data_IF_407579715598
#
_entry.id   IF_407579715598
#
_cell.length_a   1.000
_cell.length_b   1.000
_cell.length_c   1.000
_cell.angle_alpha   90.00
_cell.angle_beta   90.00
_cell.angle_gamma   90.00
#
_symmetry.space_group_name_H-M   'P 1'
#
loop_
_entity.id
_entity.type
_entity.pdbx_description
1 polymer ?
#
# COMPACT_ATOMS: atom_id res chain seq x y z
N UNK A 1 -10.92 18.42 12.01
CA UNK A 1 -10.77 19.70 11.72
C UNK A 1 -12.21 20.25 11.80
N UNK A 2 -12.13 21.58 11.74
CA UNK A 2 -13.84 22.35 11.52
C UNK A 2 -13.32 23.14 10.84
N UNK A 3 -13.69 23.36 9.68
CA UNK A 3 -13.64 24.55 8.47
C UNK A 3 -15.04 25.15 8.81
N UNK A 4 -14.81 26.38 9.41
CA UNK A 4 -16.48 27.53 10.09
C UNK A 4 -16.72 28.50 8.65
N UNK A 5 -16.07 28.58 7.48
CA UNK A 5 -16.18 29.01 6.29
C UNK A 5 -15.74 28.27 4.67
N UNK A 6 -16.96 28.50 4.30
CA UNK A 6 -16.74 27.98 2.85
C UNK A 6 -16.50 29.22 1.61
N UNK A 7 -15.98 29.04 0.59
CA UNK A 7 -16.06 29.87 -0.29
C UNK A 7 -17.13 30.93 -0.42
N UNK A 8 -18.85 30.40 -0.86
CA UNK A 8 -20.21 30.46 -0.69
C UNK A 8 -20.29 31.26 0.45
N UNK A 9 -20.00 31.22 1.96
CA UNK A 9 -20.26 31.83 2.84
C UNK A 9 -19.42 33.04 2.89
N UNK A 10 -18.38 32.98 2.44
CA UNK A 10 -17.27 34.14 2.03
C UNK A 10 -17.94 35.36 1.10
N UNK A 11 -18.31 34.92 -0.18
CA UNK A 11 -19.24 35.62 -1.21
C UNK A 11 -20.44 36.07 -0.52
N UNK A 12 -21.34 35.51 0.03
CA UNK A 12 -22.66 35.90 0.55
C UNK A 12 -22.63 36.68 1.96
N UNK A 13 -21.22 37.08 2.73
CA UNK A 13 -21.55 38.24 3.68
C UNK A 13 -21.64 39.32 3.33
N UNK A 14 -22.71 40.05 4.06
CA UNK A 14 -22.98 41.10 4.06
C UNK A 14 -22.49 41.67 5.56
N UNK A 15 -21.89 43.07 5.20
CA UNK A 15 -21.20 43.65 6.46
C UNK A 15 -21.84 45.18 6.98
N UNK A 16 -22.26 45.37 7.74
CA UNK A 16 -22.83 46.19 8.60
C UNK A 16 -22.15 47.83 8.31
N UNK A 17 -22.38 48.76 7.71
CA UNK A 17 -21.79 49.66 7.43
C UNK A 17 -21.73 51.11 8.60
N UNK A 18 -20.49 51.34 8.96
CA UNK A 18 -20.12 52.41 10.13
C UNK A 18 -19.48 53.44 10.30
N UNK A 19 -19.84 54.45 10.41
CA UNK A 19 -18.86 55.90 10.01
C UNK A 19 -17.77 56.47 10.14
N UNK A 20 -16.74 55.21 10.86
CA UNK A 20 -15.29 55.05 10.92
C UNK A 20 -15.34 53.16 10.40
N UNK A 21 -16.00 52.19 9.69
CA UNK A 21 -15.72 51.46 9.02
C UNK A 21 -14.38 51.60 8.05
N UNK A 22 -13.93 50.42 7.65
CA UNK A 22 -12.69 50.19 6.73
C UNK A 22 -13.96 50.38 5.10
N UNK A 23 -12.84 50.90 4.18
CA UNK A 23 -13.60 51.04 3.14
C UNK A 23 -13.94 49.92 2.64
N UNK A 24 -15.59 49.64 2.10
CA UNK A 24 -16.08 48.53 1.31
C UNK A 24 -15.19 48.18 0.32
N UNK A 25 -14.76 48.77 -0.66
CA UNK A 25 -14.16 48.30 -1.81
C UNK A 25 -13.02 47.61 -1.78
N UNK A 26 -11.98 48.26 -0.70
CA UNK A 26 -10.73 47.43 -0.04
C UNK A 26 -11.46 45.71 0.64
N UNK A 27 -12.08 46.24 1.31
CA UNK A 27 -13.02 45.18 2.25
C UNK A 27 -13.18 43.61 0.86
N UNK A 28 -13.82 44.41 0.30
CA UNK A 28 -14.68 43.45 -1.17
C UNK A 28 -13.87 42.76 -1.85
N UNK A 29 -13.04 43.97 -2.20
CA UNK A 29 -11.65 43.09 -3.21
C UNK A 29 -10.65 42.17 -2.34
N UNK A 30 -10.14 42.14 -1.05
CA UNK A 30 -9.52 40.89 0.07
C UNK A 30 -10.74 39.90 0.10
N UNK A 31 -12.07 40.20 0.45
CA UNK A 31 -12.69 38.97 0.73
C UNK A 31 -12.97 38.62 -0.61
N UNK A 32 -13.02 38.73 -2.09
CA UNK A 32 -13.02 38.27 -3.21
C UNK A 32 -11.76 37.09 -3.28
N UNK A 33 -10.28 37.40 -2.83
CA UNK A 33 -9.12 36.75 -3.29
C UNK A 33 -9.24 36.25 -2.20
N UNK A 34 -9.60 36.39 -1.02
CA UNK A 34 -9.64 35.15 -0.08
C UNK A 34 -10.83 33.72 -0.62
N UNK A 35 -11.82 34.26 -1.23
CA UNK A 35 -12.82 33.70 -1.60
C UNK A 35 -12.56 32.27 -2.90
N UNK A 36 -11.55 33.49 -3.67
CA UNK A 36 -10.80 32.68 -4.59
C UNK A 36 -9.65 31.40 -3.82
N UNK A 37 -9.08 31.45 -2.91
CA UNK A 37 -8.25 30.56 -2.08
C UNK A 37 -8.98 29.67 -1.86
N UNK A 38 -10.14 30.29 -0.90
CA UNK A 38 -11.06 28.88 -0.40
C UNK A 38 -11.29 28.09 -1.44
N UNK A 39 -11.70 28.26 -2.74
CA UNK A 39 -12.03 27.48 -3.70
C UNK A 39 -11.38 26.46 -4.22
N UNK A 40 -9.95 27.47 -4.39
CA UNK A 40 -8.70 26.42 -4.51
C UNK A 40 -8.46 25.71 -3.98
N UNK A 41 -8.05 25.74 -2.19
CA UNK A 41 -8.00 24.69 -1.49
C UNK A 41 -9.11 23.57 -1.03
N UNK A 42 -10.42 23.93 -1.43
CA UNK A 42 -11.51 22.75 -1.64
C UNK A 42 -11.35 22.03 -2.31
N UNK A 43 -11.09 22.37 -3.65
CA UNK A 43 -10.42 21.47 -5.11
C UNK A 43 -9.13 21.52 -5.00
N UNK A 44 -7.97 21.30 -4.34
CA UNK A 44 -7.01 20.54 -3.38
C UNK A 44 -7.43 19.46 -2.68
N UNK A 45 -7.70 20.11 -1.80
CA UNK A 45 -8.47 18.90 -0.97
C UNK A 45 -9.17 17.75 -1.14
N UNK A 46 -10.01 18.15 -2.34
CA UNK A 46 -11.13 17.26 -2.67
C UNK A 46 -9.85 16.20 -3.88
N UNK A 47 -9.21 16.63 -4.64
CA UNK A 47 -8.06 15.96 -5.48
C UNK A 47 -7.20 15.19 -4.51
N UNK A 48 -6.81 15.48 -3.37
CA UNK A 48 -5.79 15.00 -2.74
C UNK A 48 -6.44 13.64 -1.92
N UNK A 49 -7.83 14.06 -1.41
CA UNK A 49 -8.55 12.91 -0.86
C UNK A 49 -8.39 11.78 -1.92
N UNK A 50 -9.28 12.09 -2.93
CA UNK A 50 -9.26 10.87 -4.22
C UNK A 50 -7.65 10.39 -4.34
N UNK A 51 -6.70 10.85 -4.71
CA UNK A 51 -5.43 10.37 -4.53
C UNK A 51 -4.92 9.45 -3.37
N UNK A 52 -5.37 9.87 -2.11
CA UNK A 52 -5.21 9.22 -0.68
C UNK A 52 -6.04 7.51 -0.88
N UNK A 53 -7.02 7.91 -1.27
CA UNK A 53 -7.81 6.67 -1.13
C UNK A 53 -7.55 5.74 -2.95
N UNK A 54 -6.96 6.18 -3.65
CA UNK A 54 -6.85 5.49 -4.75
C UNK A 54 -5.20 4.70 -4.25
N UNK A 55 -4.17 5.15 -3.57
CA UNK A 55 -3.28 4.87 -3.11
C UNK A 55 -3.32 3.94 -2.56
N UNK A 56 -4.63 4.21 -1.33
CA UNK A 56 -4.86 2.95 -0.51
C UNK A 56 -5.13 1.55 -0.56
N UNK A 57 -5.99 1.95 -1.89
CA UNK A 57 -6.62 0.61 -2.54
C UNK A 57 -4.97 0.51 -2.87
N UNK A 58 -4.41 0.30 -3.85
CA UNK A 58 -2.94 -0.16 -4.67
C UNK A 58 -2.34 -0.66 -3.52
N UNK A 59 -2.08 -0.04 -2.79
CA UNK A 59 -0.90 -0.30 -1.26
C UNK A 59 -1.70 -1.55 -0.90
N UNK A 60 -3.03 -2.01 -0.65
CA UNK A 60 -3.98 -3.36 -0.46
C UNK A 60 -3.82 -4.11 -1.11
N UNK A 61 -3.95 -3.74 -2.65
CA UNK A 61 -3.34 -5.13 -3.70
C UNK A 61 -2.21 -5.46 -3.61
N UNK A 62 -0.79 -4.89 -3.38
CA UNK A 62 0.29 -4.79 -3.50
C UNK A 62 0.25 -5.54 -2.33
N UNK A 63 -0.01 -5.53 -0.85
CA UNK A 63 -0.27 -6.49 0.15
C UNK A 63 -0.87 -7.65 0.22
N UNK A 64 -1.61 -7.77 -0.40
CA UNK A 64 -2.34 -9.03 -0.55
C UNK A 64 -1.70 -9.79 -1.96
N UNK A 65 -1.18 -9.20 -2.86
CA UNK A 65 -0.05 -9.70 -3.41
C UNK A 65 1.12 -10.34 -2.91
N UNK A 66 1.83 -9.62 -2.34
CA UNK A 66 2.86 -10.11 -2.14
C UNK A 66 2.73 -11.16 -0.37
N UNK A 67 1.45 -11.05 0.26
CA UNK A 67 1.09 -12.46 0.86
C UNK A 67 1.18 -13.46 0.01
N UNK A 68 0.78 -13.24 -0.82
CA UNK A 68 0.44 -14.75 -2.02
C UNK A 68 1.67 -15.40 -2.33
N UNK A 69 2.46 -14.15 -2.76
CA UNK A 69 3.52 -14.79 -3.53
C UNK A 69 4.43 -15.39 -1.90
N UNK A 70 4.68 -14.92 -0.75
CA UNK A 70 5.44 -15.28 0.42
C UNK A 70 4.68 -16.38 0.47
N UNK A 71 3.09 -16.92 0.62
CA UNK A 71 2.96 -17.98 0.73
C UNK A 71 3.76 -19.36 -0.32
N UNK A 72 3.47 -18.73 -1.41
CA UNK A 72 4.22 -19.54 -2.67
C UNK A 72 5.03 -19.58 -2.89
N UNK A 73 5.95 -19.36 -2.32
CA UNK A 73 7.54 -19.47 -2.04
C UNK A 73 7.90 -20.17 -0.78
N UNK A 74 7.33 -19.92 -0.16
CA UNK A 74 7.15 -21.03 1.81
C UNK A 74 7.13 -22.43 1.02
N UNK A 75 6.16 -22.69 0.67
CA UNK A 75 5.22 -24.21 -0.50
C UNK A 75 6.30 -24.45 -1.00
N UNK A 76 7.07 -23.43 -1.86
CA UNK A 76 8.07 -24.22 -2.86
C UNK A 76 9.34 -24.61 -2.14
N UNK A 77 9.97 -23.89 -1.06
CA UNK A 77 10.99 -24.06 0.10
C UNK A 77 10.94 -25.30 0.22
N UNK A 78 9.59 -25.72 0.52
CA UNK A 78 9.36 -26.88 1.30
C UNK A 78 9.53 -28.50 0.57
N UNK A 79 8.60 -27.82 -0.21
CA UNK A 79 8.83 -28.79 -1.44
C UNK A 79 10.41 -29.42 -2.43
N UNK A 80 10.90 -28.25 -2.11
CA UNK A 80 12.51 -28.59 -2.72
C UNK A 80 13.13 -29.36 -1.18
N UNK A 81 12.79 -28.84 -0.09
CA UNK A 81 13.50 -29.72 0.66
C UNK A 81 13.27 -31.00 1.31
N UNK A 82 12.18 -30.97 1.16
CA UNK A 82 11.72 -32.98 0.74
C UNK A 82 12.04 -33.35 -0.55
N UNK A 83 12.24 -33.12 -1.46
CA UNK A 83 12.99 -33.53 -2.35
C UNK A 83 14.16 -33.56 -2.41
N UNK A 84 15.11 -33.30 -1.76
CA UNK A 84 16.50 -33.06 -1.58
C UNK A 84 16.77 -34.04 -0.66
N UNK A 85 15.98 -33.54 0.25
CA UNK A 85 16.15 -35.03 0.97
C UNK A 85 15.66 -36.54 0.90
N UNK A 86 14.96 -36.67 0.02
CA UNK A 86 14.53 -38.31 -0.76
C UNK A 86 15.27 -38.12 -1.73
N UNK A 87 16.29 -37.62 -2.01
CA UNK A 87 17.40 -37.79 -2.93
C UNK A 87 18.75 -38.17 -2.08
N UNK A 88 18.85 -37.59 -0.82
CA UNK A 88 20.15 -38.29 -0.27
C UNK A 88 19.35 -39.23 0.79
N UNK A 89 17.72 -39.83 0.60
CA UNK A 89 17.84 -41.17 1.38
C UNK A 89 17.85 -42.04 0.13
N UNK A 90 17.78 -41.77 -1.16
CA UNK A 90 18.00 -43.14 -2.06
C UNK A 90 19.23 -42.80 -2.32
N UNK A 91 20.18 -42.21 -2.20
CA UNK A 91 21.67 -42.26 -2.51
C UNK A 91 22.33 -43.26 -1.14
N UNK A 92 21.76 -43.33 -0.13
CA UNK A 92 22.32 -43.96 0.91
C UNK A 92 21.91 -45.27 0.78
N UNK A 93 20.45 -45.79 0.55
CA UNK A 93 19.60 -46.63 -0.17
C UNK A 93 20.20 -47.57 -0.78
N UNK A 94 20.82 -46.50 -2.03
CA UNK A 94 22.00 -47.63 -2.89
C UNK A 94 23.42 -48.08 -2.53
N UNK A 95 24.16 -47.06 -2.05
CA UNK A 95 25.23 -47.41 -1.41
C UNK A 95 24.98 -48.79 -0.22
N UNK A 96 24.15 -48.76 0.24
CA UNK A 96 23.90 -50.16 1.27
C UNK A 96 23.06 -51.28 0.58
N UNK A 97 22.67 -50.95 -0.19
CA UNK A 97 22.48 -52.18 -1.60
C UNK A 97 23.66 -52.38 -2.03
N UNK A 98 24.71 -51.63 -2.43
CA UNK A 98 26.16 -52.20 -3.40
C UNK A 98 26.63 -52.66 -2.34
N UNK A 99 27.02 -52.41 -0.93
CA UNK A 99 27.19 -52.97 0.10
C UNK A 99 26.87 -54.04 0.33
N UNK A 100 25.81 -54.95 0.39
CA UNK A 100 25.20 -55.80 0.56
C UNK A 100 25.43 -56.74 -0.73
N UNK A 101 25.33 -56.29 -1.82
CA UNK A 101 25.81 -56.83 -2.92
C UNK A 101 26.86 -57.86 -3.17
N UNK A 102 27.89 -56.44 -2.70
CA UNK A 102 29.69 -57.23 -2.25
C UNK A 102 29.82 -58.29 -1.47
N UNK A 103 28.94 -57.65 -0.21
CA UNK A 103 29.14 -58.90 0.80
C UNK A 103 28.62 -60.19 0.49
N UNK A 104 26.83 -60.41 -0.47
CA UNK A 104 26.99 -61.35 -0.66
C UNK A 104 27.88 -62.15 -1.65
N UNK A 105 28.03 -61.38 -2.82
CA UNK A 105 28.84 -62.11 -4.18
C UNK A 105 30.42 -62.38 -3.16
N UNK A 106 30.79 -62.32 -1.69
CA UNK A 106 31.98 -62.62 -1.24
C UNK A 106 31.92 -63.71 -0.50
N UNK A 107 30.15 -63.88 0.13
CA UNK A 107 29.92 -65.16 0.87
C UNK A 107 29.56 -66.07 -0.17
N UNK A 108 29.86 -66.29 -1.29
CA UNK A 108 28.93 -67.17 -2.63
C UNK A 108 30.36 -67.55 -3.03
N UNK A 109 31.47 -67.76 -2.94
CA UNK A 109 33.27 -68.47 -2.87
C UNK A 109 33.34 -69.21 -2.11
#
# INVERSE_FOLDING_TARGET
MNIKLSHKNIIDKEFEVEYKGYKVEEVDGFLDAIAEDYATIEINNKENLKMISTLEEELERVKDELSLARTKNSELEKTISEQIKDKQMNSDIFRRVSMLEKKTSEKDK
#
